data_IF_758813357770
#
_entry.id   IF_758813357770
#
_cell.length_a   1.000
_cell.length_b   1.000
_cell.length_c   1.000
_cell.angle_alpha   90.00
_cell.angle_beta   90.00
_cell.angle_gamma   90.00
#
_symmetry.space_group_name_H-M   'P 1'
#
loop_
_entity.id
_entity.type
_entity.pdbx_description
1 polymer ?
#
# COMPACT_ATOMS: atom_id res chain seq x y z
N UNK A 1 24.17 -46.54 3.09
CA UNK A 1 24.01 -47.03 4.55
C UNK A 1 22.53 -46.48 4.77
N UNK A 2 21.39 -47.04 4.25
CA UNK A 2 19.94 -46.92 5.62
C UNK A 2 19.95 -47.83 6.37
N UNK A 3 19.52 -47.53 7.84
CA UNK A 3 18.72 -48.16 8.75
C UNK A 3 16.94 -48.11 8.52
N UNK A 4 17.05 -49.52 8.42
CA UNK A 4 15.66 -49.79 8.53
C UNK A 4 14.98 -49.72 9.80
N UNK A 5 14.10 -49.18 9.84
CA UNK A 5 12.81 -48.97 11.37
C UNK A 5 11.74 -49.82 10.93
N UNK A 6 11.56 -50.93 11.40
CA UNK A 6 10.57 -51.58 11.38
C UNK A 6 9.36 -50.62 12.38
N UNK A 7 8.30 -51.04 11.39
CA UNK A 7 6.92 -50.27 12.35
C UNK A 7 5.94 -51.32 12.72
N UNK A 8 5.82 -51.62 13.80
CA UNK A 8 5.01 -52.58 14.09
C UNK A 8 3.66 -52.25 13.65
N UNK A 9 2.37 -53.68 13.47
CA UNK A 9 1.27 -53.50 13.32
C UNK A 9 0.31 -54.02 14.27
N UNK A 10 -0.01 -52.94 14.85
CA UNK A 10 -0.99 -52.73 15.71
C UNK A 10 -2.26 -52.51 14.93
N UNK A 11 -3.16 -53.73 15.27
CA UNK A 11 -4.37 -54.63 15.64
C UNK A 11 -5.35 -53.58 15.61
N UNK A 12 -6.26 -53.40 14.35
CA UNK A 12 -7.26 -52.61 13.87
C UNK A 12 -8.54 -53.39 15.20
N UNK A 13 -9.01 -53.19 15.68
CA UNK A 13 -10.29 -53.11 16.67
C UNK A 13 -11.74 -52.95 15.47
N UNK A 14 -12.52 -53.87 15.81
CA UNK A 14 -14.08 -53.30 14.96
C UNK A 14 -14.39 -52.11 15.49
N UNK A 15 -14.64 -51.53 14.60
CA UNK A 15 -15.66 -49.76 14.58
C UNK A 15 -16.74 -50.48 15.11
N UNK A 16 -17.00 -50.26 16.36
CA UNK A 16 -18.44 -50.12 16.87
C UNK A 16 -18.96 -49.06 16.33
N UNK A 17 -20.10 -48.63 15.24
CA UNK A 17 -20.77 -47.67 14.76
C UNK A 17 -22.19 -47.47 16.66
N UNK A 18 -21.63 -46.42 16.42
CA UNK A 18 -23.11 -45.81 17.55
C UNK A 18 -24.58 -46.34 16.66
N UNK A 19 -25.50 -46.87 17.05
CA UNK A 19 -26.53 -47.14 16.96
C UNK A 19 -27.37 -46.37 16.63
N UNK A 20 -28.30 -45.94 15.89
CA UNK A 20 -29.46 -44.39 16.33
C UNK A 20 -30.63 -44.99 16.63
N UNK A 21 -30.35 -45.06 18.26
CA UNK A 21 -32.19 -45.32 19.00
C UNK A 21 -33.02 -44.68 18.66
N UNK A 22 -33.69 -45.32 18.18
CA UNK A 22 -35.31 -45.09 17.88
C UNK A 22 -36.00 -43.83 19.06
N UNK A 23 -35.64 -42.62 18.73
CA UNK A 23 -36.44 -41.52 19.41
C UNK A 23 -37.64 -41.88 19.11
N UNK A 24 -38.87 -41.26 19.88
CA UNK A 24 -40.05 -41.20 19.40
C UNK A 24 -40.74 -40.35 18.33
N UNK A 25 -41.02 -40.46 17.25
CA UNK A 25 -41.97 -39.92 16.27
C UNK A 25 -43.09 -38.58 16.50
N UNK A 26 -42.26 -37.45 17.06
CA UNK A 26 -43.30 -36.73 17.92
C UNK A 26 -43.16 -34.83 17.67
N UNK A 27 -41.11 -35.13 18.30
CA UNK A 27 -40.85 -33.77 18.29
C UNK A 27 -39.29 -33.73 18.19
N UNK A 28 -38.93 -34.72 17.04
CA UNK A 28 -37.72 -34.67 16.01
C UNK A 28 -37.40 -33.36 15.16
N UNK A 29 -38.48 -33.43 14.61
CA UNK A 29 -38.64 -32.82 13.12
C UNK A 29 -38.47 -31.55 13.18
N UNK A 30 -38.56 -30.66 13.65
CA UNK A 30 -38.56 -29.37 14.46
C UNK A 30 -37.74 -28.91 14.72
N UNK A 31 -36.83 -29.89 15.71
CA UNK A 31 -35.47 -29.64 16.42
C UNK A 31 -34.44 -30.04 15.13
N UNK A 32 -34.71 -30.89 14.19
CA UNK A 32 -33.56 -31.08 13.16
C UNK A 32 -33.24 -30.06 12.09
N UNK A 33 -34.62 -28.90 11.96
CA UNK A 33 -35.11 -28.08 11.34
C UNK A 33 -33.60 -27.12 11.52
N UNK A 34 -34.22 -26.75 13.16
CA UNK A 34 -33.81 -25.64 13.68
C UNK A 34 -32.39 -25.59 14.06
N UNK A 35 -31.69 -26.93 14.12
CA UNK A 35 -30.09 -26.92 14.08
C UNK A 35 -29.28 -27.03 12.28
N UNK A 36 -29.68 -27.57 11.63
CA UNK A 36 -29.85 -27.22 9.77
C UNK A 36 -29.49 -25.38 9.73
N UNK A 37 -30.90 -24.59 9.82
CA UNK A 37 -30.90 -23.85 10.06
C UNK A 37 -30.01 -23.08 10.74
N UNK A 38 -29.25 -22.92 11.80
CA UNK A 38 -28.40 -22.18 12.75
C UNK A 38 -27.01 -22.40 12.23
N UNK A 39 -26.82 -23.73 11.79
CA UNK A 39 -25.58 -24.43 11.24
C UNK A 39 -25.27 -23.50 9.41
N UNK A 40 -26.79 -23.23 8.87
CA UNK A 40 -26.63 -22.58 7.43
C UNK A 40 -26.48 -21.11 7.62
N UNK A 41 -27.27 -20.52 8.84
CA UNK A 41 -27.25 -18.73 8.73
C UNK A 41 -25.69 -18.97 9.57
N UNK A 42 -24.47 -19.85 10.39
CA UNK A 42 -23.57 -19.61 10.36
C UNK A 42 -22.18 -19.84 10.11
N UNK A 43 -22.46 -20.70 8.79
CA UNK A 43 -21.87 -20.93 7.71
C UNK A 43 -22.06 -19.56 6.49
N UNK A 44 -23.16 -18.71 6.18
CA UNK A 44 -23.24 -17.98 5.80
C UNK A 44 -22.54 -16.56 6.18
N UNK A 45 -22.98 -16.45 7.96
CA UNK A 45 -21.76 -15.21 8.19
C UNK A 45 -20.63 -15.22 8.50
N UNK A 46 -20.20 -16.76 8.72
CA UNK A 46 -18.34 -16.83 8.28
C UNK A 46 -17.96 -16.30 6.71
N UNK A 47 -18.85 -17.23 5.71
CA UNK A 47 -18.14 -16.25 4.66
C UNK A 47 -18.52 -15.31 4.01
N UNK A 48 -19.45 -14.26 4.52
CA UNK A 48 -19.78 -12.89 4.16
C UNK A 48 -18.44 -11.86 4.99
N UNK A 49 -18.28 -12.21 6.41
CA UNK A 49 -16.69 -11.81 7.31
C UNK A 49 -15.71 -12.36 6.48
N UNK A 50 -15.32 -13.13 5.54
CA UNK A 50 -14.43 -13.68 5.04
C UNK A 50 -14.32 -13.02 3.78
N UNK A 51 -15.12 -12.63 3.06
CA UNK A 51 -15.36 -11.94 1.87
C UNK A 51 -15.25 -10.59 2.29
N UNK A 52 -15.76 -9.85 3.30
CA UNK A 52 -15.40 -8.64 3.81
C UNK A 52 -14.05 -7.87 3.79
N UNK A 53 -13.67 -9.38 5.05
CA UNK A 53 -11.80 -8.95 5.60
C UNK A 53 -10.88 -9.08 4.26
N UNK A 54 -11.60 -9.46 3.54
CA UNK A 54 -10.49 -9.85 1.98
C UNK A 54 -10.81 -8.57 1.15
N UNK A 55 -11.77 -8.02 1.03
CA UNK A 55 -12.48 -6.61 0.14
C UNK A 55 -11.38 -4.99 1.13
N UNK A 56 -11.25 -5.63 2.64
CA UNK A 56 -10.02 -4.54 2.98
C UNK A 56 -9.42 -4.26 3.19
N UNK A 57 -8.85 -5.74 3.10
CA UNK A 57 -7.16 -6.19 2.92
C UNK A 57 -6.61 -5.65 1.31
N UNK A 58 -7.32 -5.91 0.16
CA UNK A 58 -7.33 -5.26 -1.05
C UNK A 58 -7.49 -3.35 -1.12
N UNK A 59 -8.24 -3.01 -0.23
CA UNK A 59 -8.22 -1.72 -0.20
C UNK A 59 -7.15 -1.31 0.67
N UNK A 60 -6.33 -1.58 1.46
CA UNK A 60 -5.29 -1.71 2.15
C UNK A 60 -4.50 -1.20 1.45
N UNK A 61 -3.98 -2.79 0.80
CA UNK A 61 -3.15 -2.73 -0.41
C UNK A 61 -2.75 -1.82 -1.54
N UNK A 62 -3.80 -1.29 -2.11
CA UNK A 62 -4.10 -0.51 -3.13
C UNK A 62 -3.20 0.68 -2.50
N UNK A 63 -3.94 1.37 -1.35
CA UNK A 63 -3.59 2.28 -0.63
C UNK A 63 -1.89 2.64 -0.27
N UNK A 64 -1.73 1.49 -0.14
CA UNK A 64 0.02 1.51 0.48
C UNK A 64 0.81 1.35 -0.87
N UNK A 65 0.07 0.53 -1.75
CA UNK A 65 1.38 0.65 -2.95
C UNK A 65 1.04 2.24 -3.46
N UNK A 66 -0.20 2.89 -3.58
CA UNK A 66 -0.21 3.97 -4.36
C UNK A 66 0.70 4.95 -3.45
N UNK A 67 0.68 4.88 -1.90
CA UNK A 67 2.06 5.62 -0.86
C UNK A 67 3.34 5.16 -1.42
N UNK A 68 3.35 4.20 -1.62
CA UNK A 68 4.74 4.10 -1.75
C UNK A 68 5.32 4.26 -3.54
N UNK A 69 4.69 4.62 -3.99
CA UNK A 69 4.69 5.41 -5.54
C UNK A 69 4.94 5.95 -5.51
N UNK A 70 4.38 7.44 -4.83
CA UNK A 70 4.73 8.75 -4.45
C UNK A 70 5.69 8.97 -3.66
N UNK A 71 5.76 7.75 -3.00
CA UNK A 71 6.86 8.20 -1.96
C UNK A 71 8.47 8.00 -3.20
N UNK A 72 8.30 6.64 -4.23
CA UNK A 72 9.62 6.80 -4.98
C UNK A 72 9.65 7.57 -5.99
N UNK A 73 8.90 8.33 -6.25
CA UNK A 73 8.98 9.50 -7.07
C UNK A 73 9.43 10.59 -6.58
N UNK A 74 8.94 11.10 -5.29
CA UNK A 74 9.47 12.14 -4.26
C UNK A 74 11.14 11.90 -3.76
N UNK A 75 11.45 10.75 -4.05
CA UNK A 75 13.03 10.27 -3.86
C UNK A 75 13.88 10.55 -5.28
N UNK A 76 12.85 9.82 -6.33
CA UNK A 76 13.47 10.41 -7.37
C UNK A 76 13.84 11.34 -7.83
N UNK A 77 12.80 12.52 -7.43
CA UNK A 77 13.22 13.93 -7.43
C UNK A 77 14.16 14.23 -7.02
N UNK A 78 14.35 14.14 -5.80
CA UNK A 78 15.26 14.12 -4.62
C UNK A 78 16.35 14.18 -5.21
N UNK A 79 16.70 12.60 -6.00
CA UNK A 79 18.35 12.24 -6.30
C UNK A 79 18.16 12.76 -7.84
N UNK A 80 17.82 13.22 -8.58
CA UNK A 80 17.87 14.15 -9.68
C UNK A 80 18.12 15.62 -9.20
N UNK A 81 18.12 16.18 -7.86
CA UNK A 81 18.50 17.25 -7.44
C UNK A 81 19.85 17.54 -6.73
N UNK A 82 21.00 16.77 -7.20
CA UNK A 82 22.16 16.45 -6.03
C UNK A 82 23.12 17.17 -6.42
N UNK A 83 23.12 17.64 -7.89
CA UNK A 83 24.08 18.74 -8.16
C UNK A 83 24.11 19.70 -7.75
N UNK A 84 25.25 20.66 -7.90
CA UNK A 84 25.41 22.00 -6.98
C UNK A 84 24.59 23.27 -7.62
N UNK A 85 24.21 23.33 -8.96
CA UNK A 85 23.42 23.86 -9.56
C UNK A 85 21.93 23.71 -9.39
N UNK A 86 21.60 21.99 -9.19
CA UNK A 86 20.11 22.30 -8.93
C UNK A 86 20.03 22.54 -7.21
N UNK A 87 20.94 22.24 -6.34
CA UNK A 87 20.75 22.43 -5.03
C UNK A 87 20.41 23.83 -5.04
N UNK A 88 21.29 24.84 -5.61
CA UNK A 88 21.08 26.48 -5.43
C UNK A 88 19.62 26.73 -5.76
N UNK A 89 18.98 26.09 -7.10
CA UNK A 89 17.92 26.29 -7.30
C UNK A 89 16.58 25.76 -6.62
N UNK A 90 17.45 24.86 -5.73
CA UNK A 90 15.51 24.59 -4.65
C UNK A 90 15.62 25.05 -3.90
N UNK A 91 16.37 26.30 -3.43
CA UNK A 91 16.16 27.00 -2.40
C UNK A 91 15.00 28.39 -2.84
N UNK A 92 14.67 28.35 -3.99
CA UNK A 92 14.04 28.87 -4.97
C UNK A 92 12.43 28.19 -4.85
N UNK A 93 11.22 28.84 -5.15
CA UNK A 93 9.95 28.52 -5.60
C UNK A 93 9.94 27.90 -7.01
N UNK A 94 9.52 26.80 -7.43
CA UNK A 94 9.29 26.77 -9.15
C UNK A 94 9.33 27.74 -10.17
N UNK A 95 8.44 28.75 -9.63
CA UNK A 95 8.08 29.83 -10.16
C UNK A 95 9.42 30.76 -10.97
N UNK A 96 10.10 30.83 -9.61
CA UNK A 96 11.26 31.02 -9.83
C UNK A 96 12.41 30.62 -10.37
N UNK A 97 11.97 29.20 -10.43
CA UNK A 97 13.69 28.72 -11.33
C UNK A 97 14.21 29.20 -12.73
N UNK A 98 13.21 29.86 -13.51
CA UNK A 98 13.38 30.28 -14.77
C UNK A 98 14.32 31.64 -14.74
N UNK A 99 14.05 32.49 -13.80
CA UNK A 99 14.79 33.37 -13.56
C UNK A 99 16.23 33.63 -13.00
N UNK A 100 16.30 32.22 -11.90
CA UNK A 100 17.39 31.93 -11.12
C UNK A 100 17.80 30.72 -11.73
N UNK A 101 17.91 30.29 -13.06
CA UNK A 101 18.64 29.04 -13.50
C UNK A 101 19.82 29.69 -13.72
N UNK A 102 20.02 31.03 -14.37
CA UNK A 102 21.72 30.78 -15.12
C UNK A 102 21.89 31.92 -13.53
N UNK A 103 21.65 32.82 -12.87
CA UNK A 103 22.60 32.56 -11.49
C UNK A 103 22.75 30.79 -10.81
N UNK A 104 22.06 29.97 -10.40
CA UNK A 104 22.70 29.00 -9.80
C UNK A 104 23.71 28.06 -11.35
N UNK A 105 23.64 28.65 -12.44
CA UNK A 105 24.29 27.78 -13.58
C UNK A 105 23.48 26.25 -14.15
N UNK A 106 22.06 26.20 -13.63
CA UNK A 106 21.04 24.83 -13.75
C UNK A 106 20.65 25.43 -15.27
N UNK A 107 21.23 25.06 -16.18
CA UNK A 107 20.85 25.89 -17.30
C UNK A 107 20.21 24.52 -18.22
N UNK A 108 19.76 23.60 -17.33
CA UNK A 108 18.62 22.28 -17.74
C UNK A 108 17.69 22.13 -16.42
N UNK A 109 17.67 23.22 -15.99
CA UNK A 109 16.59 23.20 -15.19
C UNK A 109 15.06 22.54 -15.45
N UNK A 110 14.55 22.20 -16.51
CA UNK A 110 13.06 21.82 -16.90
C UNK A 110 13.30 20.29 -17.03
N UNK A 111 14.71 20.03 -16.80
CA UNK A 111 14.83 18.38 -16.76
C UNK A 111 14.11 17.58 -15.05
N UNK A 112 14.33 18.76 -14.14
CA UNK A 112 13.99 18.54 -12.84
C UNK A 112 12.14 18.50 -12.66
N UNK A 113 11.56 18.86 -13.83
CA UNK A 113 9.85 18.77 -14.30
C UNK A 113 9.53 17.45 -14.06
N UNK A 114 10.08 16.90 -14.36
CA UNK A 114 9.11 15.35 -14.77
C UNK A 114 10.46 14.69 -14.92
N UNK A 115 10.19 12.65 -14.70
CA UNK A 115 11.24 12.10 -14.60
C UNK A 115 10.29 10.88 -14.33
N UNK A 116 10.97 9.66 -13.87
CA UNK A 116 10.85 8.35 -13.96
C UNK A 116 11.45 7.94 -12.36
N UNK A 117 10.12 6.96 -11.73
CA UNK A 117 10.18 5.91 -10.65
C UNK A 117 9.79 4.90 -10.73
N UNK A 118 10.94 3.98 -10.91
CA UNK A 118 10.40 2.56 -11.12
C UNK A 118 9.55 2.86 -12.32
N UNK A 119 8.35 2.19 -13.00
CA UNK A 119 7.79 2.15 -13.71
C UNK A 119 6.59 2.97 -14.01
N UNK A 120 6.57 4.32 -13.01
CA UNK A 120 5.69 5.41 -12.93
C UNK A 120 6.93 6.95 -13.58
N UNK A 121 6.03 7.95 -14.35
CA UNK A 121 6.44 8.72 -15.30
C UNK A 121 5.86 9.78 -13.58
N UNK A 122 6.83 10.38 -13.32
CA UNK A 122 6.36 11.76 -12.29
C UNK A 122 6.64 13.05 -12.82
N UNK A 123 5.35 14.35 -12.79
CA UNK A 123 5.82 15.48 -13.10
C UNK A 123 5.48 16.44 -11.99
N UNK A 124 6.58 17.20 -11.75
CA UNK A 124 6.38 18.42 -11.20
C UNK A 124 5.65 19.70 -11.52
N UNK A 125 4.34 19.61 -10.19
CA UNK A 125 3.46 20.61 -10.37
C UNK A 125 4.11 22.07 -9.80
N UNK A 126 4.22 22.28 -8.52
CA UNK A 126 4.73 22.65 -7.66
C UNK A 126 6.05 22.32 -6.57
N UNK A 127 7.14 23.57 -6.11
CA UNK A 127 8.01 23.45 -5.03
C UNK A 127 7.68 24.56 -4.66
N UNK A 128 7.88 24.71 -3.23
CA UNK A 128 7.56 25.85 -2.41
C UNK A 128 8.65 25.30 -1.24
N UNK A 129 10.06 25.97 -1.39
CA UNK A 129 10.83 25.68 0.21
C UNK A 129 10.06 26.81 0.88
N UNK A 130 10.33 26.03 2.03
CA UNK A 130 10.34 27.14 3.70
C UNK A 130 12.05 27.45 4.39
N UNK A 131 11.81 27.92 5.62
CA UNK A 131 12.32 27.67 6.51
C UNK A 131 12.96 26.08 7.11
N UNK A 132 11.95 25.78 7.12
CA UNK A 132 11.47 24.38 7.95
C UNK A 132 11.91 23.30 7.17
N UNK A 133 11.08 23.02 5.52
CA UNK A 133 11.48 21.98 4.83
C UNK A 133 10.93 22.56 3.58
N UNK A 134 10.05 21.45 2.36
CA UNK A 134 9.62 22.71 1.23
C UNK A 134 8.46 21.48 1.15
N UNK A 135 7.44 21.72 0.44
CA UNK A 135 6.24 21.84 -0.25
C UNK A 135 6.53 21.15 -1.65
N UNK A 136 6.16 19.81 -1.68
CA UNK A 136 6.64 19.06 -3.20
C UNK A 136 5.17 18.46 -3.93
N UNK A 137 4.57 19.42 -4.84
CA UNK A 137 3.39 19.20 -5.61
C UNK A 137 3.76 18.04 -6.97
N UNK A 138 3.42 16.59 -6.54
CA UNK A 138 4.12 15.89 -8.06
C UNK A 138 2.06 15.06 -8.46
N UNK A 139 2.29 14.77 -9.71
CA UNK A 139 1.56 14.48 -10.68
C UNK A 139 2.41 12.93 -11.20
N UNK A 140 1.56 11.87 -10.65
CA UNK A 140 1.74 10.62 -11.20
C UNK A 140 1.22 10.08 -12.67
N UNK A 141 2.26 9.82 -13.71
CA UNK A 141 1.67 9.16 -14.75
C UNK A 141 0.40 8.83 -15.15
N UNK A 142 -0.69 9.20 -15.97
CA UNK A 142 -1.66 8.27 -15.77
C UNK A 142 -2.70 8.54 -14.79
N UNK A 143 -2.45 9.03 -13.71
CA UNK A 143 -3.33 10.00 -13.02
C UNK A 143 -3.53 11.38 -13.12
N UNK A 144 -5.01 11.43 -13.07
CA UNK A 144 -5.37 13.18 -12.40
C UNK A 144 -5.23 14.15 -11.17
N UNK A 145 -4.93 12.99 -10.39
CA UNK A 145 -4.79 13.36 -8.95
C UNK A 145 -3.28 14.03 -8.65
N UNK A 146 -3.04 15.14 -8.41
CA UNK A 146 -2.51 15.91 -7.77
C UNK A 146 -1.86 15.30 -6.53
N UNK A 147 -0.90 15.03 -5.72
CA UNK A 147 -0.39 15.32 -4.84
C UNK A 147 0.25 16.15 -4.18
N UNK A 148 0.43 16.12 -2.37
CA UNK A 148 1.58 17.13 -1.95
C UNK A 148 1.88 16.51 -0.89
N UNK A 149 3.69 16.61 -0.52
CA UNK A 149 4.49 15.70 0.19
C UNK A 149 5.14 16.92 0.80
N UNK A 150 5.14 16.78 2.22
CA UNK A 150 6.04 18.20 2.77
C UNK A 150 7.09 16.82 3.02
N UNK A 151 8.21 18.11 3.09
CA UNK A 151 9.86 17.47 3.07
C UNK A 151 10.27 18.15 4.08
N UNK A 152 11.21 18.02 4.88
CA UNK A 152 12.18 18.53 6.14
C UNK A 152 13.42 18.89 5.47
N UNK A 153 13.44 19.94 5.58
CA UNK A 153 15.04 20.73 5.79
C UNK A 153 16.08 19.81 6.55
N UNK A 154 17.44 18.77 6.07
CA UNK A 154 18.16 18.23 6.84
C UNK A 154 19.63 19.41 6.16
N UNK A 155 20.71 18.65 6.87
CA UNK A 155 22.32 19.52 6.78
C UNK A 155 22.25 18.94 5.16
N UNK A 156 22.00 18.06 4.73
CA UNK A 156 22.30 17.44 3.38
C UNK A 156 21.52 17.81 2.40
N UNK A 157 20.38 18.15 2.40
CA UNK A 157 19.07 18.65 1.41
C UNK A 157 18.13 18.45 2.20
N UNK A 158 17.10 18.06 1.65
CA UNK A 158 15.89 17.50 1.54
C UNK A 158 15.28 16.14 2.04
N UNK A 159 14.67 15.68 2.87
CA UNK A 159 13.97 14.39 3.16
C UNK A 159 12.64 14.44 3.80
N UNK A 160 12.30 13.12 3.09
CA UNK A 160 10.99 13.40 3.05
C UNK A 160 10.12 13.20 4.45
N UNK A 161 9.24 14.08 4.65
CA UNK A 161 8.31 13.79 6.23
C UNK A 161 7.54 12.38 6.02
N UNK A 162 7.31 12.13 7.23
CA UNK A 162 5.87 10.94 6.91
C UNK A 162 4.54 11.88 7.11
N UNK A 163 3.62 11.82 6.19
CA UNK A 163 2.49 12.34 5.69
C UNK A 163 2.53 12.88 4.58
N UNK A 164 1.66 12.11 3.63
CA UNK A 164 1.24 11.88 2.38
C UNK A 164 -0.19 12.82 2.46
N UNK A 165 -0.50 14.09 1.33
CA UNK A 165 -1.77 14.63 1.63
C UNK A 165 -2.03 14.60 0.12
N UNK A 166 -3.03 14.10 -0.07
CA UNK A 166 -3.61 14.29 -1.80
C UNK A 166 -4.61 15.51 -1.91
N UNK A 167 -4.01 16.34 -2.70
CA UNK A 167 -4.95 17.58 -3.01
C UNK A 167 -5.90 17.14 -4.05
N UNK A 168 -6.78 16.68 -3.89
CA UNK A 168 -7.98 16.90 -4.55
C UNK A 168 -8.14 18.17 -5.49
N UNK A 169 -7.62 17.99 -6.60
CA UNK A 169 -8.32 18.92 -7.68
C UNK A 169 -9.42 20.11 -7.50
#
# INVERSE_FOLDING_TARGET
MLPAVASSLMRRGPLMLPQPRHAEKGFVLPLAIGTSLVLLLGSASVHSLALHSHLRARSSWQDQERQDQLRSAAMAFLGQTNTPAQRCLMEWPLAQWPSQAAHCGANDASKLNQGQAGSHRWELLDWQPSAQGAELQLRLGGSESVSSLSLSRAPDGFQLRDGLQAVQP
#
